data_IF_288176011027
#
_entry.id   IF_288176011027
#
_cell.length_a   1.000
_cell.length_b   1.000
_cell.length_c   1.000
_cell.angle_alpha   90.00
_cell.angle_beta   90.00
_cell.angle_gamma   90.00
#
_symmetry.space_group_name_H-M   'P 1'
#
loop_
_entity.id
_entity.type
_entity.pdbx_description
1 polymer ?
#
# COMPACT_ATOMS: atom_id res chain seq x y z
N UNK A 1 -6.23 -23.21 2.46
CA UNK A 1 -5.67 -22.47 3.78
C UNK A 1 -5.30 -20.89 3.97
N UNK A 2 -6.59 -20.35 4.82
CA UNK A 2 -5.88 -19.21 5.77
C UNK A 2 -5.45 -19.36 6.59
N UNK A 3 -4.58 -18.33 7.37
CA UNK A 3 -3.30 -18.27 8.44
C UNK A 3 -2.11 -19.18 7.94
N UNK A 4 -2.00 -19.17 6.89
CA UNK A 4 -0.51 -20.13 6.92
C UNK A 4 0.72 -18.98 6.83
N UNK A 5 0.40 -17.99 7.20
CA UNK A 5 1.55 -17.02 7.43
C UNK A 5 1.95 -16.00 6.06
N UNK A 6 0.72 -15.98 5.12
CA UNK A 6 1.62 -15.16 3.99
C UNK A 6 1.98 -13.84 4.72
N UNK A 7 0.75 -13.22 5.05
CA UNK A 7 1.22 -11.38 6.20
C UNK A 7 2.35 -11.55 6.17
N UNK A 8 2.84 -12.52 7.56
CA UNK A 8 3.96 -12.41 8.02
C UNK A 8 4.80 -12.63 7.49
N UNK A 9 4.79 -13.95 6.23
CA UNK A 9 6.20 -13.40 5.01
C UNK A 9 6.26 -11.70 4.50
N UNK A 10 5.65 -11.15 3.86
CA UNK A 10 5.45 -10.36 3.54
C UNK A 10 5.65 -9.23 4.47
N UNK A 11 5.49 -9.25 6.30
CA UNK A 11 5.98 -8.75 6.90
C UNK A 11 7.58 -8.58 7.05
N UNK A 12 8.31 -10.09 7.02
CA UNK A 12 9.28 -10.05 6.93
C UNK A 12 10.50 -9.68 6.56
N UNK A 13 9.61 -9.61 5.05
CA UNK A 13 10.45 -9.03 3.94
C UNK A 13 10.91 -7.42 3.75
N UNK A 14 9.62 -6.95 4.49
CA UNK A 14 9.48 -5.07 4.47
C UNK A 14 10.75 -5.15 5.33
N UNK A 15 10.70 -5.62 6.57
CA UNK A 15 11.31 -5.62 7.83
C UNK A 15 12.93 -5.81 7.49
N UNK A 16 13.74 -6.23 5.98
CA UNK A 16 14.80 -6.66 5.84
C UNK A 16 15.80 -5.10 5.59
N UNK A 17 16.49 -4.70 5.85
CA UNK A 17 17.46 -3.50 5.98
C UNK A 17 17.97 -3.24 4.50
N UNK A 18 18.02 -4.54 3.53
CA UNK A 18 18.31 -4.14 2.28
C UNK A 18 17.27 -3.50 1.47
N UNK A 19 15.76 -3.52 2.04
CA UNK A 19 14.97 -2.75 1.54
C UNK A 19 14.72 -1.61 0.84
N UNK A 20 15.72 -0.25 1.15
CA UNK A 20 16.09 0.72 0.92
C UNK A 20 16.21 1.35 -0.30
N UNK A 21 17.46 -0.01 -0.38
CA UNK A 21 18.09 0.03 -1.59
C UNK A 21 17.60 -0.24 -2.93
N UNK A 22 16.01 -0.52 -3.03
CA UNK A 22 15.43 -1.19 -4.31
C UNK A 22 14.04 -0.48 -4.44
N UNK A 23 13.55 0.00 -3.14
CA UNK A 23 12.25 0.28 -3.02
C UNK A 23 12.31 1.36 -2.16
N UNK A 24 12.20 2.65 -2.75
CA UNK A 24 11.84 4.28 -2.42
C UNK A 24 10.80 4.11 -1.46
N UNK A 25 9.68 3.48 -1.48
CA UNK A 25 8.45 3.46 -0.87
C UNK A 25 7.55 2.15 -1.01
N UNK A 26 6.96 1.82 0.04
CA UNK A 26 6.27 0.48 -0.03
C UNK A 26 4.66 0.99 0.63
N UNK A 27 3.81 0.53 -0.33
CA UNK A 27 2.46 0.65 0.28
C UNK A 27 1.72 -0.25 0.48
N UNK A 28 1.14 -0.17 1.76
CA UNK A 28 -0.22 -1.75 2.21
C UNK A 28 -0.96 -1.54 1.90
N UNK A 29 -2.29 -2.43 1.21
CA UNK A 29 -3.72 -1.90 0.67
C UNK A 29 -4.10 -3.18 1.24
N UNK A 30 -5.10 -2.95 1.68
CA UNK A 30 -6.12 -3.49 2.48
C UNK A 30 -7.09 -3.75 1.28
N UNK A 31 -6.68 -5.16 0.82
CA UNK A 31 -7.67 -5.56 -0.98
C UNK A 31 -8.89 -6.45 -0.16
N UNK A 32 -9.44 -6.23 0.63
CA UNK A 32 -10.58 -6.97 1.61
C UNK A 32 -11.59 -6.81 0.60
N UNK A 33 -11.95 -5.11 0.49
CA UNK A 33 -13.15 -5.13 -0.17
C UNK A 33 -12.43 -4.13 -1.62
N UNK A 34 -13.78 -3.34 -2.04
CA UNK A 34 -13.39 -2.40 -3.04
C UNK A 34 -13.16 -0.86 -2.24
N UNK A 35 -14.19 -0.64 -1.21
CA UNK A 35 -14.41 0.47 -0.04
C UNK A 35 -13.23 0.63 0.64
N UNK A 36 -12.58 -1.19 1.13
CA UNK A 36 -10.85 -0.31 1.90
C UNK A 36 -9.94 -0.32 0.56
N UNK A 37 -9.88 -1.02 -0.37
CA UNK A 37 -8.70 -0.64 -1.18
C UNK A 37 -9.01 1.22 -1.90
N UNK A 38 -10.50 1.61 -2.07
CA UNK A 38 -10.46 3.18 -2.42
C UNK A 38 -10.00 4.08 -1.04
N UNK A 39 -10.28 3.59 0.61
CA UNK A 39 -9.89 3.88 1.68
C UNK A 39 -8.12 4.12 1.26
N UNK A 40 -7.35 3.37 1.98
CA UNK A 40 -6.42 2.99 1.65
C UNK A 40 -5.78 4.05 0.48
N UNK A 41 -6.11 3.59 -1.08
CA UNK A 41 -5.64 5.00 -1.74
C UNK A 41 -5.95 6.45 -1.27
N UNK A 42 -7.02 6.97 -0.79
CA UNK A 42 -7.07 8.23 -0.09
C UNK A 42 -6.17 8.85 0.89
N UNK A 43 -5.91 7.72 1.88
CA UNK A 43 -4.97 7.69 2.71
C UNK A 43 -3.53 7.65 2.14
N UNK A 44 -3.20 7.30 1.19
CA UNK A 44 -1.36 7.34 0.53
C UNK A 44 -1.52 9.11 -0.12
N UNK A 45 -2.83 9.11 -1.00
CA UNK A 45 -3.18 10.77 -1.41
C UNK A 45 -2.94 12.03 -0.76
N UNK A 46 -3.51 11.46 0.80
CA UNK A 46 -3.64 12.50 2.04
C UNK A 46 -1.81 12.72 2.41
N UNK A 47 -1.71 11.82 2.64
CA UNK A 47 0.12 11.30 3.04
C UNK A 47 1.04 11.78 2.28
N UNK A 48 0.83 11.96 0.71
CA UNK A 48 1.60 12.30 -0.33
C UNK A 48 1.32 13.70 -0.69
N UNK A 49 0.50 14.98 0.15
CA UNK A 49 -0.13 16.07 -0.13
C UNK A 49 -0.69 15.77 -1.68
N UNK A 50 -0.99 14.84 -2.13
CA UNK A 50 -1.88 14.94 -3.33
C UNK A 50 -2.70 15.87 -3.33
N UNK A 51 -3.29 16.14 -4.62
CA UNK A 51 -4.90 16.76 -4.40
C UNK A 51 -5.38 16.52 -3.97
N UNK A 52 -7.17 16.62 -3.11
CA UNK A 52 -7.97 15.84 -2.35
C UNK A 52 -8.92 15.51 -3.57
N UNK A 53 -9.49 15.90 -4.99
CA UNK A 53 -10.08 15.65 -5.81
C UNK A 53 -9.74 14.43 -6.30
N UNK A 54 -7.88 13.76 -6.51
CA UNK A 54 -8.04 12.89 -7.35
C UNK A 54 -8.45 11.38 -6.57
N UNK A 55 -8.98 10.88 -7.63
CA UNK A 55 -10.14 9.86 -7.48
C UNK A 55 -8.87 8.40 -7.06
N UNK A 56 -9.73 7.38 -6.35
CA UNK A 56 -8.49 6.21 -5.93
C UNK A 56 -7.64 5.47 -7.02
N UNK A 57 -8.12 5.79 -8.15
CA UNK A 57 -7.58 5.53 -9.86
C UNK A 57 -6.26 6.17 -10.08
N UNK A 58 -6.65 7.75 -10.19
CA UNK A 58 -5.38 8.48 -9.94
C UNK A 58 -4.07 8.01 -9.12
N UNK A 59 -4.79 8.14 -8.32
CA UNK A 59 -3.57 7.59 -7.00
C UNK A 59 -2.43 6.25 -7.30
N UNK A 60 -3.41 5.21 -7.84
CA UNK A 60 -3.26 3.78 -7.97
C UNK A 60 -2.82 3.89 -9.33
N UNK A 61 -2.35 5.08 -10.57
CA UNK A 61 -1.71 5.14 -11.63
C UNK A 61 -0.65 5.79 -11.12
N UNK A 62 0.11 6.35 -9.87
CA UNK A 62 1.12 7.10 -9.41
C UNK A 62 2.07 6.24 -8.74
N UNK A 63 1.13 5.32 -7.79
CA UNK A 63 2.26 3.96 -7.53
C UNK A 63 2.87 3.21 -8.55
#
# INVERSE_FOLDING_TARGET
MGGIGKTQICLKFIQQQYRKKWFSDIFWIDASSEHTIDLCLKQIALKYKMDAALSAESVLEWI
#
